data_IF_166942214584
#
_entry.id   IF_166942214584
#
_cell.length_a   1.000
_cell.length_b   1.000
_cell.length_c   1.000
_cell.angle_alpha   90.00
_cell.angle_beta   90.00
_cell.angle_gamma   90.00
#
_symmetry.space_group_name_H-M   'P 1'
#
loop_
_entity.id
_entity.type
_entity.pdbx_description
1 polymer ?
#
# COMPACT_ATOMS: atom_id res chain seq x y z
N UNK A 1 43.63 57.08 35.30
CA UNK A 1 44.54 56.03 35.40
C UNK A 1 43.34 54.44 35.38
N UNK A 2 43.59 53.44 34.21
CA UNK A 2 43.45 51.69 34.59
C UNK A 2 42.14 51.75 34.69
N UNK A 3 41.43 51.08 33.79
CA UNK A 3 40.79 49.89 34.09
C UNK A 3 41.28 48.44 34.96
N UNK A 4 40.58 47.63 35.33
CA UNK A 4 39.79 46.40 34.49
C UNK A 4 38.35 46.09 34.94
N UNK A 5 37.49 45.04 34.47
CA UNK A 5 37.70 43.91 33.76
C UNK A 5 35.74 43.76 33.34
N UNK A 6 35.20 43.75 32.28
CA UNK A 6 33.79 43.36 32.07
C UNK A 6 33.90 42.15 30.93
N UNK A 7 33.80 41.31 30.92
CA UNK A 7 33.85 39.95 29.96
C UNK A 7 33.24 40.42 28.71
N UNK A 8 33.77 39.98 27.78
CA UNK A 8 33.80 39.90 25.76
C UNK A 8 32.46 39.57 25.66
N UNK A 9 31.52 39.93 25.31
CA UNK A 9 30.63 39.68 24.07
C UNK A 9 31.18 39.10 23.20
N UNK A 10 31.05 37.77 22.96
CA UNK A 10 31.25 36.76 21.77
C UNK A 10 30.28 37.50 20.67
N UNK A 11 30.72 37.32 19.74
CA UNK A 11 30.10 37.54 18.03
C UNK A 11 28.69 36.28 17.83
N UNK A 12 27.53 36.50 17.46
CA UNK A 12 27.05 35.54 17.67
C UNK A 12 27.30 34.41 16.59
N UNK A 13 26.45 33.13 16.80
CA UNK A 13 27.23 31.88 16.28
C UNK A 13 26.56 31.89 15.00
N UNK A 14 27.31 31.64 13.36
CA UNK A 14 27.03 31.50 12.02
C UNK A 14 25.20 30.62 12.15
N UNK A 15 25.67 29.95 13.45
CA UNK A 15 23.84 29.15 13.33
C UNK A 15 22.49 29.90 13.58
N UNK A 16 22.92 30.74 14.53
CA UNK A 16 21.47 31.62 14.70
C UNK A 16 21.37 32.92 13.71
N UNK A 17 22.37 33.28 12.91
CA UNK A 17 22.03 33.54 11.27
C UNK A 17 21.27 32.78 10.75
N UNK A 18 21.52 31.74 10.41
CA UNK A 18 21.12 30.45 9.63
C UNK A 18 19.62 30.38 9.70
N UNK A 19 19.30 30.59 11.30
CA UNK A 19 17.90 30.27 11.74
C UNK A 19 16.83 31.73 11.26
N UNK A 20 18.17 32.73 11.56
CA UNK A 20 16.85 33.90 11.07
C UNK A 20 16.81 34.44 9.84
N UNK A 21 18.09 33.36 9.07
CA UNK A 21 17.43 34.04 7.25
C UNK A 21 16.44 32.65 6.89
N UNK A 22 16.51 31.27 7.65
CA UNK A 22 15.84 30.41 7.03
C UNK A 22 13.91 31.24 7.47
N UNK A 23 13.94 31.73 8.49
CA UNK A 23 12.65 32.07 8.93
C UNK A 23 11.94 33.42 8.01
N UNK A 24 12.75 34.34 7.73
CA UNK A 24 12.91 35.51 7.06
C UNK A 24 12.60 34.88 5.07
N UNK A 25 13.25 33.76 4.97
CA UNK A 25 12.63 33.27 3.58
C UNK A 25 11.70 32.34 3.66
N UNK A 26 10.93 32.32 4.97
CA UNK A 26 9.22 31.75 4.96
C UNK A 26 8.70 32.63 4.87
N UNK A 27 8.89 33.94 5.27
CA UNK A 27 7.99 35.02 5.55
C UNK A 27 7.15 35.98 4.25
N UNK A 28 8.92 36.29 3.50
CA UNK A 28 8.53 37.10 2.78
C UNK A 28 8.44 36.15 0.89
N UNK A 29 6.95 35.54 0.87
CA UNK A 29 6.18 35.60 -0.11
C UNK A 29 6.41 36.82 -1.51
N UNK A 30 7.26 37.01 -2.07
CA UNK A 30 7.06 37.16 -3.61
C UNK A 30 8.62 38.57 -3.74
N UNK A 31 9.32 38.21 -4.45
CA UNK A 31 10.09 38.83 -5.36
C UNK A 31 11.80 38.62 -5.55
N UNK A 32 12.06 37.78 -6.79
CA UNK A 32 13.09 37.14 -6.81
C UNK A 32 13.98 38.70 -7.32
N UNK A 33 15.22 38.61 -6.35
CA UNK A 33 16.52 39.33 -7.20
C UNK A 33 17.99 38.52 -7.34
N UNK A 34 18.32 38.56 -8.39
CA UNK A 34 19.25 37.63 -9.08
C UNK A 34 20.56 37.91 -8.45
N UNK A 35 21.30 36.46 -7.72
CA UNK A 35 22.46 36.45 -7.34
C UNK A 35 23.30 35.73 -8.92
N UNK A 36 24.62 35.94 -9.17
CA UNK A 36 25.16 35.68 -10.39
C UNK A 36 26.25 34.69 -9.93
N UNK A 37 25.71 33.10 -10.31
CA UNK A 37 26.46 32.05 -10.44
C UNK A 37 26.32 30.69 -10.27
N UNK A 38 24.91 30.90 -11.22
CA UNK A 38 24.90 28.76 -11.57
C UNK A 38 25.09 28.82 -12.80
N UNK A 39 25.92 27.87 -12.98
CA UNK A 39 25.81 27.08 -14.10
C UNK A 39 24.40 27.18 -15.53
N UNK A 40 24.15 27.50 -16.14
CA UNK A 40 23.30 27.08 -16.61
C UNK A 40 23.52 25.33 -17.42
N UNK A 41 22.72 24.54 -16.88
CA UNK A 41 21.89 23.19 -16.91
C UNK A 41 20.88 23.75 -17.86
N UNK A 42 21.16 23.43 -19.46
CA UNK A 42 20.37 23.77 -20.42
C UNK A 42 19.14 22.41 -20.31
N UNK A 43 18.38 23.11 -19.18
CA UNK A 43 17.39 22.49 -19.29
C UNK A 43 16.68 22.46 -21.43
N UNK A 44 16.31 21.27 -21.69
CA UNK A 44 15.79 20.94 -22.88
C UNK A 44 14.40 20.58 -22.58
N UNK A 45 13.50 21.97 -22.76
CA UNK A 45 11.83 21.25 -22.80
C UNK A 45 11.82 20.23 -23.33
N UNK A 46 11.38 19.39 -22.17
CA UNK A 46 11.09 18.09 -22.38
C UNK A 46 9.36 18.37 -23.43
N UNK A 47 10.15 17.75 -24.73
CA UNK A 47 8.46 17.86 -25.91
C UNK A 47 7.96 16.75 -25.02
N UNK A 48 6.74 17.41 -25.00
CA UNK A 48 5.53 16.55 -24.92
C UNK A 48 5.27 15.41 -26.08
N UNK A 49 5.88 14.52 -25.56
CA UNK A 49 5.07 13.53 -26.90
C UNK A 49 3.49 13.53 -27.19
N UNK A 50 3.16 13.85 -28.49
CA UNK A 50 1.80 13.21 -28.46
C UNK A 50 0.88 12.17 -27.86
N UNK A 51 -0.34 12.72 -27.66
CA UNK A 51 -0.80 11.70 -26.93
C UNK A 51 -1.38 10.99 -28.28
N UNK A 52 -0.76 9.42 -27.60
CA UNK A 52 -1.79 8.19 -28.64
C UNK A 52 -3.31 8.16 -28.60
N UNK A 53 -3.72 8.10 -30.07
CA UNK A 53 -5.58 8.12 -30.11
C UNK A 53 -5.46 6.31 -29.16
N UNK A 54 -6.85 5.96 -28.59
CA UNK A 54 -6.88 4.51 -27.82
C UNK A 54 -8.12 4.76 -28.26
N UNK A 55 -8.58 3.87 -29.62
CA UNK A 55 -10.05 4.04 -29.75
C UNK A 55 -10.78 2.73 -29.71
N UNK A 56 -10.38 1.51 -29.03
CA UNK A 56 -10.61 0.48 -28.25
C UNK A 56 -9.83 -0.51 -27.15
N UNK A 57 -10.38 -1.41 -26.34
CA UNK A 57 -10.20 -2.06 -25.79
C UNK A 57 -8.89 -3.10 -25.57
N UNK A 58 -8.81 -3.45 -26.77
CA UNK A 58 -7.45 -4.48 -27.29
C UNK A 58 -6.22 -3.19 -27.01
N UNK A 59 -6.44 -2.13 -27.58
CA UNK A 59 -5.25 -1.39 -27.71
C UNK A 59 -5.22 -0.86 -26.53
N UNK A 60 -5.79 -0.58 -25.78
CA UNK A 60 -5.98 -0.37 -23.86
C UNK A 60 -5.12 -0.95 -22.94
N UNK A 61 -5.84 -2.56 -23.21
CA UNK A 61 -5.20 -3.47 -22.46
C UNK A 61 -4.13 -3.88 -22.87
N UNK A 62 -3.51 -4.33 -24.45
CA UNK A 62 -2.00 -3.90 -24.66
C UNK A 62 -1.19 -2.87 -24.15
N UNK A 63 -1.35 -2.01 -24.24
CA UNK A 63 -0.42 -1.08 -23.61
C UNK A 63 -0.56 -1.02 -22.44
N UNK A 64 -1.44 -1.49 -20.97
CA UNK A 64 -1.16 -2.12 -20.03
C UNK A 64 -0.15 -3.02 -19.62
N UNK A 65 -0.62 -4.25 -20.41
CA UNK A 65 0.02 -6.01 -20.30
C UNK A 65 1.05 -5.92 -21.40
N UNK A 66 1.00 -5.76 -22.29
CA UNK A 66 2.42 -5.81 -22.97
C UNK A 66 3.57 -5.25 -22.55
N UNK A 67 4.46 -6.34 -21.94
CA UNK A 67 5.84 -5.76 -21.30
C UNK A 67 6.93 -5.26 -22.64
N UNK A 68 6.75 -6.09 -23.44
CA UNK A 68 7.31 -5.73 -24.93
C UNK A 68 7.35 -4.28 -25.64
N UNK A 69 5.94 -3.66 -25.39
CA UNK A 69 5.45 -2.35 -25.88
C UNK A 69 6.05 -1.40 -25.10
N UNK A 70 5.74 -1.87 -23.42
CA UNK A 70 6.43 -0.62 -22.65
C UNK A 70 7.56 0.09 -22.29
N UNK A 71 8.96 -1.18 -22.97
CA UNK A 71 10.31 0.05 -23.10
C UNK A 71 10.16 1.18 -23.94
N UNK A 72 9.37 1.35 -24.97
CA UNK A 72 8.89 2.46 -25.72
C UNK A 72 8.01 3.88 -24.99
N UNK A 73 7.38 3.25 -23.87
CA UNK A 73 6.14 4.34 -23.29
C UNK A 73 6.23 3.94 -21.83
N UNK A 74 6.52 5.19 -21.68
CA UNK A 74 6.73 5.51 -19.78
C UNK A 74 5.64 5.26 -19.49
N UNK A 75 5.79 4.82 -18.29
CA UNK A 75 4.31 4.99 -17.15
C UNK A 75 3.86 5.90 -17.05
N UNK A 76 4.17 7.42 -17.34
CA UNK A 76 3.65 8.84 -17.37
C UNK A 76 2.97 8.71 -18.58
N UNK A 77 3.49 8.26 -19.69
CA UNK A 77 2.97 8.49 -20.66
C UNK A 77 1.36 7.88 -20.91
N UNK A 78 1.69 6.24 -20.87
CA UNK A 78 0.20 5.24 -20.33
C UNK A 78 -0.58 5.65 -19.66
N UNK A 79 -0.45 6.60 -18.39
CA UNK A 79 -0.81 7.43 -17.70
C UNK A 79 -1.97 8.46 -18.09
N UNK A 80 -1.06 9.14 -19.12
CA UNK A 80 -2.05 10.24 -19.89
C UNK A 80 -2.55 9.91 -20.95
N UNK A 81 -2.02 9.09 -22.06
CA UNK A 81 -3.19 8.10 -22.97
C UNK A 81 -4.55 7.91 -22.14
N UNK A 82 -4.73 7.25 -20.96
CA UNK A 82 -5.23 6.74 -20.44
C UNK A 82 -6.51 7.82 -20.03
N UNK A 83 -6.13 9.06 -19.39
CA UNK A 83 -6.70 10.71 -19.02
C UNK A 83 -7.56 10.76 -20.37
N UNK A 84 -6.65 10.42 -21.33
CA UNK A 84 -7.34 11.55 -22.72
C UNK A 84 -8.14 10.27 -23.59
N UNK A 85 -8.19 9.13 -23.30
CA UNK A 85 -8.77 8.19 -24.17
C UNK A 85 -10.43 8.56 -23.60
N UNK A 86 -11.24 8.51 -24.76
CA UNK A 86 -12.73 9.06 -24.91
C UNK A 86 -13.20 8.04 -25.03
N UNK A 87 -12.50 6.83 -25.43
CA UNK A 87 -13.65 5.40 -25.78
C UNK A 87 -13.63 4.99 -23.79
N UNK A 88 -12.63 5.02 -23.04
CA UNK A 88 -13.57 4.70 -21.84
C UNK A 88 -14.84 5.01 -21.43
N UNK A 89 -15.36 6.28 -21.93
CA UNK A 89 -16.76 6.73 -21.65
C UNK A 89 -17.90 5.89 -21.89
N UNK A 90 -17.27 5.18 -22.85
CA UNK A 90 -18.28 4.18 -23.88
C UNK A 90 -18.16 2.66 -23.51
N UNK A 91 -17.54 2.41 -22.72
CA UNK A 91 -16.96 1.35 -22.14
C UNK A 91 -18.32 0.35 -21.09
N UNK A 92 -18.93 -0.59 -21.20
CA UNK A 92 -20.27 -1.14 -20.93
C UNK A 92 -19.36 -1.96 -19.35
N UNK A 93 -20.43 -2.80 -18.48
CA UNK A 93 -19.64 -3.21 -17.42
C UNK A 93 -19.02 -4.45 -18.04
N UNK A 94 -19.08 -5.08 -18.43
CA UNK A 94 -18.20 -6.39 -19.66
C UNK A 94 -16.74 -5.77 -19.88
N UNK A 95 -16.65 -4.40 -20.70
CA UNK A 95 -15.68 -4.13 -21.24
C UNK A 95 -15.00 -3.38 -20.14
N UNK A 96 -15.04 -3.20 -18.83
CA UNK A 96 -14.51 -2.64 -17.77
C UNK A 96 -14.54 -3.59 -16.20
N UNK A 97 -15.01 -4.97 -17.11
CA UNK A 97 -14.91 -6.29 -15.99
C UNK A 97 -13.33 -6.81 -16.96
N UNK A 98 -12.96 -7.04 -18.07
CA UNK A 98 -12.17 -7.43 -18.55
C UNK A 98 -10.84 -6.61 -18.63
N UNK A 99 -10.86 -4.94 -18.40
CA UNK A 99 -10.21 -4.28 -18.05
C UNK A 99 -9.69 -4.17 -16.45
N UNK A 100 -10.28 -4.44 -15.94
CA UNK A 100 -10.08 -4.86 -14.47
C UNK A 100 -9.21 -5.54 -14.19
N UNK A 101 -10.01 -7.05 -14.60
CA UNK A 101 -9.29 -8.65 -14.74
C UNK A 101 -7.53 -8.32 -15.45
N UNK A 102 -7.61 -7.68 -16.45
CA UNK A 102 -6.46 -6.97 -16.99
C UNK A 102 -5.47 -6.36 -16.15
N UNK A 103 -5.41 -5.13 -15.15
CA UNK A 103 -4.66 -5.04 -14.40
C UNK A 103 -4.51 -5.43 -12.99
N UNK A 104 -4.88 -6.37 -12.35
CA UNK A 104 -5.07 -7.03 -11.78
C UNK A 104 -3.97 -8.17 -12.10
N UNK A 105 -4.46 -8.95 -13.11
CA UNK A 105 -3.36 -9.67 -13.89
C UNK A 105 -1.88 -8.99 -14.06
N UNK A 106 -2.06 -7.62 -14.43
CA UNK A 106 -0.41 -7.20 -14.28
C UNK A 106 0.15 -6.65 -12.60
N UNK A 107 -0.68 -6.66 -11.76
CA UNK A 107 -0.05 -6.70 -10.70
C UNK A 107 0.34 -7.69 -10.35
N UNK A 108 -0.83 -8.55 -10.08
CA UNK A 108 -0.19 -9.74 -9.55
C UNK A 108 0.97 -11.11 -10.23
N UNK A 109 0.44 -10.94 -11.52
CA UNK A 109 1.26 -12.01 -12.34
C UNK A 109 2.65 -11.71 -13.19
N UNK A 110 2.10 -10.40 -13.73
CA UNK A 110 3.75 -9.52 -13.82
C UNK A 110 4.39 -8.84 -12.87
N UNK A 111 4.01 -8.77 -11.53
CA UNK A 111 4.49 -7.94 -10.38
C UNK A 111 4.93 -6.32 -10.50
N UNK A 112 3.55 -5.98 -11.83
CA UNK A 112 3.53 -3.92 -11.78
C UNK A 112 2.81 -3.40 -10.97
N UNK A 113 2.84 -3.90 -9.54
CA UNK A 113 1.64 -3.58 -8.44
C UNK A 113 1.60 -2.01 -8.80
N UNK A 114 2.73 -1.68 -8.51
CA UNK A 114 2.78 -0.06 -8.41
C UNK A 114 2.40 0.76 -8.86
N UNK A 115 2.50 0.37 -10.30
CA UNK A 115 2.18 0.86 -11.56
C UNK A 115 1.02 -0.04 -12.05
N UNK A 116 0.12 -0.66 -11.89
CA UNK A 116 -1.48 -0.90 -11.70
C UNK A 116 -2.02 -0.03 -11.10
N UNK A 117 -2.06 0.27 -9.79
CA UNK A 117 -2.36 1.57 -8.95
C UNK A 117 -2.23 2.72 -9.11
N UNK A 118 -1.15 2.77 -9.86
CA UNK A 118 -1.02 4.47 -10.28
C UNK A 118 -2.08 4.43 -11.16
N UNK A 119 -2.11 3.84 -12.21
CA UNK A 119 -3.61 3.85 -13.44
C UNK A 119 -5.04 3.72 -12.17
N UNK A 120 -5.36 3.64 -11.38
CA UNK A 120 -6.42 4.00 -10.95
C UNK A 120 -7.05 4.77 -10.54
N UNK A 121 -5.60 5.88 -10.47
CA UNK A 121 -6.33 7.67 -10.01
C UNK A 121 -7.43 7.84 -11.20
N UNK A 122 -6.59 7.96 -12.99
CA UNK A 122 -7.62 8.28 -13.90
C UNK A 122 -8.58 7.47 -14.01
N UNK A 123 -8.61 6.10 -13.58
CA UNK A 123 -10.24 5.34 -13.91
C UNK A 123 -10.80 5.54 -12.89
N UNK A 124 -10.76 6.06 -11.79
CA UNK A 124 -11.64 6.09 -10.83
C UNK A 124 -12.60 7.30 -10.67
N UNK A 125 -12.17 8.41 -12.03
CA UNK A 125 -13.34 8.84 -12.77
C UNK A 125 -14.49 8.65 -13.03
N UNK A 126 -14.61 7.13 -13.61
CA UNK A 126 -15.58 6.07 -13.67
C UNK A 126 -15.77 5.15 -13.17
N UNK A 127 -17.60 5.87 -12.36
CA UNK A 127 -18.20 4.81 -11.44
C UNK A 127 -18.49 3.10 -11.52
N UNK A 128 -18.77 3.31 -12.91
CA UNK A 128 -18.88 1.37 -13.38
C UNK A 128 -17.46 0.98 -13.03
N UNK A 129 -16.15 1.47 -13.29
CA UNK A 129 -14.55 1.07 -12.87
C UNK A 129 -14.37 0.77 -11.57
N UNK A 130 -15.29 1.94 -10.99
CA UNK A 130 -15.48 1.76 -9.70
C UNK A 130 -15.65 0.74 -8.58
N UNK A 131 -16.71 0.17 -8.83
CA UNK A 131 -17.74 -0.93 -8.63
C UNK A 131 -17.69 -2.33 -9.50
N UNK A 132 -16.83 -2.18 -10.67
CA UNK A 132 -16.37 -3.64 -11.16
C UNK A 132 -15.18 -3.88 -10.40
N UNK A 133 -14.43 -2.78 -10.13
CA UNK A 133 -12.25 -3.10 -9.28
C UNK A 133 -12.90 -3.31 -8.35
N UNK A 134 -13.77 -2.91 -7.22
CA UNK A 134 -14.53 -3.50 -6.04
C UNK A 134 -14.67 -4.87 -5.69
N UNK A 135 -16.00 -5.81 -6.88
CA UNK A 135 -16.42 -6.57 -6.88
C UNK A 135 -15.38 -7.73 -7.47
N UNK A 136 -14.65 -7.30 -8.43
CA UNK A 136 -12.88 -8.21 -8.11
C UNK A 136 -12.17 -8.70 -7.47
N UNK A 137 -12.20 -7.28 -6.76
CA UNK A 137 -11.04 -7.12 -5.22
C UNK A 137 -12.03 -8.26 -4.44
N UNK A 138 -12.97 -8.01 -3.72
CA UNK A 138 -13.95 -8.74 -3.47
C UNK A 138 -13.92 -10.31 -3.78
N UNK A 139 -14.00 -10.56 -4.54
CA UNK A 139 -14.03 -12.06 -5.50
C UNK A 139 -12.84 -12.50 -5.17
N UNK A 140 -11.41 -11.99 -5.57
CA UNK A 140 -10.58 -12.30 -5.70
C UNK A 140 -10.02 -12.84 -4.19
N UNK A 141 -10.03 -11.74 -3.53
CA UNK A 141 -9.90 -11.87 -2.02
C UNK A 141 -10.34 -12.68 -1.13
N UNK A 142 -11.53 -12.99 -1.82
CA UNK A 142 -12.99 -14.39 -0.73
C UNK A 142 -12.08 -15.80 -1.57
N UNK A 143 -12.06 -15.72 -2.85
CA UNK A 143 -11.67 -16.75 -2.99
C UNK A 143 -9.74 -17.35 -2.36
N UNK A 144 -9.37 -16.06 -2.45
CA UNK A 144 -7.65 -16.66 -2.08
C UNK A 144 -8.03 -17.11 -0.72
N UNK A 145 -9.33 -16.52 0.52
CA UNK A 145 -9.37 -16.91 1.95
C UNK A 145 -10.20 -18.64 2.09
N UNK A 146 -10.81 -18.33 1.23
CA UNK A 146 -11.87 -19.94 1.19
C UNK A 146 -11.19 -21.01 0.54
N UNK A 147 -10.64 -20.84 -1.05
CA UNK A 147 -10.19 -21.83 -1.38
C UNK A 147 -8.38 -22.12 -1.67
N UNK A 148 -7.57 -20.87 -1.04
CA UNK A 148 -6.55 -20.78 -0.76
C UNK A 148 -5.79 -20.42 -1.79
N UNK A 149 -4.17 -20.14 -2.06
CA UNK A 149 -3.56 -19.54 -3.04
C UNK A 149 -3.62 -20.39 -4.26
N UNK A 150 -4.29 -19.89 -5.33
CA UNK A 150 -3.82 -20.23 -6.37
C UNK A 150 -2.92 -20.15 -7.46
N UNK A 151 -2.00 -19.83 -7.08
CA UNK A 151 -1.01 -19.41 -7.61
C UNK A 151 -1.00 -18.32 -8.09
N UNK A 152 -1.96 -17.46 -7.92
CA UNK A 152 -1.83 -15.93 -8.43
C UNK A 152 -1.33 -14.82 -7.25
N UNK A 153 -0.25 -14.61 -7.70
CA UNK A 153 0.79 -13.35 -7.06
C UNK A 153 1.15 -13.51 -5.27
N UNK A 154 1.15 -12.30 -4.99
CA UNK A 154 0.47 -11.71 -3.85
C UNK A 154 0.05 -11.02 -3.09
N UNK A 155 -1.04 -11.25 -3.08
CA UNK A 155 -2.48 -10.81 -2.95
C UNK A 155 -2.36 -9.93 -1.83
N UNK A 156 -1.77 -10.00 -0.28
CA UNK A 156 -1.37 -9.06 0.25
C UNK A 156 -0.66 -8.14 0.14
N UNK A 157 0.54 -8.15 -0.95
CA UNK A 157 0.90 -7.21 -1.09
C UNK A 157 0.65 -6.42 -2.01
N UNK A 158 -0.71 -6.69 -2.59
CA UNK A 158 -1.30 -6.22 -4.13
C UNK A 158 -2.03 -4.94 -3.17
N UNK A 159 -2.93 -5.54 -1.79
CA UNK A 159 -3.64 -4.50 -1.11
C UNK A 159 -2.94 -3.86 -0.27
N UNK A 160 -1.73 -4.34 0.10
CA UNK A 160 -0.48 -3.31 0.55
C UNK A 160 -0.33 -1.95 -0.42
N UNK A 161 0.39 -2.18 -1.61
CA UNK A 161 0.31 -1.47 -2.54
C UNK A 161 -0.79 -0.36 -2.60
N UNK A 162 -2.11 -0.82 -2.72
CA UNK A 162 -3.59 -0.22 -2.63
C UNK A 162 -3.26 0.79 -1.40
N UNK A 163 -3.06 0.57 -0.31
CA UNK A 163 -3.02 0.94 0.75
C UNK A 163 -2.01 1.98 1.07
N UNK A 164 -0.61 2.03 0.64
CA UNK A 164 0.18 2.76 0.44
C UNK A 164 0.47 3.50 -0.96
N UNK A 165 -0.62 3.28 -1.41
CA UNK A 165 -0.13 4.24 -3.22
C UNK A 165 -0.25 6.00 -2.91
N UNK A 166 0.12 6.41 -3.59
CA UNK A 166 0.48 8.26 -3.83
C UNK A 166 -1.01 8.87 -3.96
N UNK A 167 -2.17 8.62 -3.26
CA UNK A 167 -3.91 8.89 -3.94
C UNK A 167 -3.87 10.39 -3.79
N UNK A 168 -4.43 10.99 -4.77
CA UNK A 168 -4.52 12.72 -4.60
C UNK A 168 -5.13 12.95 -3.71
N UNK A 169 -5.13 14.06 -2.89
CA UNK A 169 -5.79 14.71 -1.75
C UNK A 169 -7.32 14.63 -1.30
N UNK A 170 -7.58 14.69 -2.43
CA UNK A 170 -8.88 14.61 -2.63
C UNK A 170 -10.07 13.07 -2.51
N UNK A 171 -8.89 11.95 -2.70
CA UNK A 171 -9.12 10.27 -2.52
C UNK A 171 -8.34 9.86 -2.11
N UNK A 172 -7.76 10.52 -0.72
CA UNK A 172 -6.76 9.65 -0.15
C UNK A 172 -7.68 9.16 1.62
N UNK A 173 -8.39 9.19 1.43
CA UNK A 173 -9.47 8.99 2.18
C UNK A 173 -10.17 7.54 2.19
N UNK A 174 -10.17 6.52 2.65
CA UNK A 174 -10.97 5.87 2.87
C UNK A 174 -12.75 5.53 2.91
N UNK A 175 -13.04 6.00 2.44
CA UNK A 175 -14.72 6.24 3.05
C UNK A 175 -14.86 5.81 0.95
N UNK A 176 -16.50 4.67 1.66
CA UNK A 176 -16.96 4.23 0.30
C UNK A 176 -17.16 5.32 -0.55
N UNK A 177 -18.15 6.49 -0.61
CA UNK A 177 -18.16 7.57 -1.56
C UNK A 177 -16.66 8.62 -1.66
N UNK A 178 -15.70 8.62 -1.64
CA UNK A 178 -14.62 9.06 -1.80
C UNK A 178 -13.47 8.65 -2.24
N UNK A 179 -13.14 6.90 -2.08
CA UNK A 179 -11.93 6.55 -2.45
C UNK A 179 -13.04 4.81 -2.39
N UNK A 180 -13.87 4.27 -3.00
CA UNK A 180 -14.65 2.84 -3.02
C UNK A 180 -13.07 1.83 -3.22
N UNK A 181 -12.31 1.82 -4.13
CA UNK A 181 -11.41 0.95 -4.46
C UNK A 181 -10.05 1.02 -2.92
N UNK A 182 -9.95 1.90 -2.12
CA UNK A 182 -9.63 1.89 -0.75
C UNK A 182 -10.13 1.82 0.25
N UNK A 183 -11.58 2.17 0.47
CA UNK A 183 -12.38 1.44 1.46
C UNK A 183 -12.85 0.20 1.41
N UNK A 184 -12.91 -0.28 0.69
CA UNK A 184 -12.75 -2.12 0.05
C UNK A 184 -11.46 -2.43 0.22
N UNK A 185 -10.57 -2.23 0.19
CA UNK A 185 -9.27 -2.45 0.29
C UNK A 185 -8.94 -3.24 2.19
N UNK A 186 -9.13 -1.45 2.54
CA UNK A 186 -9.23 -1.56 4.51
C UNK A 186 -10.09 -2.82 4.88
N UNK A 187 -11.52 -3.15 4.36
CA UNK A 187 -12.28 -3.40 4.73
C UNK A 187 -11.99 -5.03 4.65
N UNK A 188 -11.87 -5.88 3.90
CA UNK A 188 -11.03 -6.84 3.11
C UNK A 188 -10.10 -7.23 4.46
N UNK A 189 -9.36 -6.33 4.84
CA UNK A 189 -7.92 -6.41 5.72
C UNK A 189 -8.83 -6.56 7.18
N UNK A 190 -9.65 -5.54 7.39
CA UNK A 190 -10.36 -5.85 8.75
C UNK A 190 -10.99 -7.35 8.91
N UNK A 191 -11.72 -7.73 7.65
CA UNK A 191 -12.18 -8.58 7.72
C UNK A 191 -11.29 -10.18 8.26
N UNK A 192 -10.15 -9.90 7.98
CA UNK A 192 -9.35 -10.88 7.90
C UNK A 192 -8.66 -10.47 9.61
N UNK A 193 -8.72 -9.68 9.71
CA UNK A 193 -8.61 -9.40 11.29
C UNK A 193 -9.50 -9.35 12.53
N UNK A 194 -11.25 -9.76 12.10
CA UNK A 194 -12.32 -10.27 12.39
C UNK A 194 -12.16 -11.38 12.66
N UNK A 195 -12.04 -12.01 12.10
CA UNK A 195 -11.52 -13.56 12.09
C UNK A 195 -10.81 -14.34 13.02
N UNK A 196 -9.75 -13.93 13.32
CA UNK A 196 -8.84 -14.08 14.36
C UNK A 196 -8.82 -13.61 15.49
N UNK A 197 -9.55 -12.03 15.55
CA UNK A 197 -10.14 -11.73 17.17
C UNK A 197 -11.37 -12.33 17.37
N UNK A 198 -12.30 -13.42 16.55
CA UNK A 198 -12.99 -14.21 16.68
C UNK A 198 -12.40 -15.45 17.19
N UNK A 199 -11.59 -16.10 16.75
CA UNK A 199 -11.02 -16.94 16.82
C UNK A 199 -10.09 -17.22 18.36
N UNK A 200 -9.36 -15.84 18.72
CA UNK A 200 -8.62 -15.47 19.83
C UNK A 200 -9.52 -15.23 20.88
N UNK A 201 -10.80 -15.23 20.97
CA UNK A 201 -11.70 -14.88 22.07
C UNK A 201 -12.20 -16.48 21.89
N UNK A 202 -12.55 -17.29 21.34
CA UNK A 202 -12.53 -18.47 21.92
C UNK A 202 -11.46 -19.38 21.87
N UNK A 203 -10.72 -19.50 21.93
CA UNK A 203 -9.48 -19.63 22.33
C UNK A 203 -8.72 -19.47 23.92
N UNK A 204 -8.99 -18.04 23.94
CA UNK A 204 -9.29 -17.34 25.86
C UNK A 204 -10.34 -18.11 26.42
N UNK A 205 -11.50 -18.14 25.83
CA UNK A 205 -12.32 -18.77 26.87
C UNK A 205 -12.07 -20.13 27.34
N UNK A 206 -12.21 -20.47 26.22
CA UNK A 206 -11.31 -21.89 26.13
C UNK A 206 -10.57 -22.37 27.55
N UNK A 207 -9.53 -21.48 27.07
CA UNK A 207 -8.22 -21.60 28.40
C UNK A 207 -8.62 -21.05 29.89
N UNK A 208 -9.61 -20.26 29.70
CA UNK A 208 -10.35 -19.94 31.16
C UNK A 208 -11.04 -20.90 31.73
N UNK A 209 -11.77 -21.70 30.59
CA UNK A 209 -12.63 -22.61 31.16
C UNK A 209 -12.33 -23.80 31.93
N UNK A 210 -10.65 -24.20 31.51
CA UNK A 210 -9.81 -25.23 31.87
C UNK A 210 -9.87 -25.45 33.38
N UNK A 211 -9.42 -24.20 34.14
CA UNK A 211 -9.38 -23.63 35.20
C UNK A 211 -10.70 -24.00 36.04
N UNK A 212 -11.73 -24.02 35.49
CA UNK A 212 -13.10 -24.45 36.38
C UNK A 212 -13.55 -26.06 35.96
N UNK A 213 -12.97 -26.71 36.46
CA UNK A 213 -13.68 -27.84 36.39
C UNK A 213 -15.00 -27.75 36.47
N UNK A 214 -15.87 -28.10 35.30
CA UNK A 214 -17.21 -28.93 34.79
C UNK A 214 -16.86 -29.81 33.72
N UNK A 215 -16.81 -31.25 33.77
CA UNK A 215 -16.44 -32.05 32.52
C UNK A 215 -17.90 -32.26 32.10
N UNK A 216 -17.63 -31.03 31.03
CA UNK A 216 -19.13 -31.63 30.13
C UNK A 216 -19.18 -30.54 28.77
N UNK A 217 -18.62 -29.49 28.49
CA UNK A 217 -18.36 -28.63 27.26
C UNK A 217 -17.92 -28.56 26.73
N UNK A 218 -16.36 -29.35 26.58
CA UNK A 218 -15.74 -29.41 25.59
C UNK A 218 -16.14 -29.54 24.49
N UNK A 219 -17.10 -29.91 23.79
CA UNK A 219 -17.52 -30.09 22.18
C UNK A 219 -18.31 -29.11 21.76
N UNK A 220 -18.77 -28.31 22.54
CA UNK A 220 -19.76 -27.24 21.90
C UNK A 220 -18.53 -26.16 21.77
N UNK A 221 -17.32 -25.98 21.77
CA UNK A 221 -16.64 -24.63 21.49
C UNK A 221 -15.76 -25.39 20.40
N UNK A 222 -15.51 -26.16 19.75
CA UNK A 222 -15.13 -26.28 18.39
C UNK A 222 -16.39 -26.35 17.48
N UNK A 223 -17.32 -26.60 17.57
CA UNK A 223 -18.52 -25.93 16.40
C UNK A 223 -18.88 -24.42 16.26
N UNK A 224 -18.42 -23.75 17.38
CA UNK A 224 -18.63 -22.17 17.29
C UNK A 224 -17.17 -21.49 16.25
N UNK A 225 -16.32 -22.85 16.03
CA UNK A 225 -14.83 -22.37 15.23
C UNK A 225 -14.93 -22.01 14.14
N UNK A 226 -14.26 -20.89 13.44
CA UNK A 226 -13.93 -20.62 11.83
C UNK A 226 -12.96 -22.32 11.48
N UNK A 227 -12.88 -22.46 10.30
CA UNK A 227 -11.97 -23.45 10.02
C UNK A 227 -10.40 -23.08 9.87
N UNK A 228 -9.67 -24.06 10.33
CA UNK A 228 -8.50 -23.74 10.85
C UNK A 228 -7.26 -22.82 9.73
N UNK A 229 -8.01 -23.17 8.45
CA UNK A 229 -7.56 -23.04 7.24
C UNK A 229 -7.74 -21.67 6.93
N UNK A 230 -8.89 -21.25 7.22
CA UNK A 230 -8.84 -19.88 7.34
C UNK A 230 -8.58 -19.32 8.03
N UNK A 231 -8.30 -19.77 9.45
CA UNK A 231 -8.06 -18.57 10.55
C UNK A 231 -6.36 -18.43 10.29
N UNK A 232 -5.51 -19.49 9.54
CA UNK A 232 -3.99 -19.60 9.21
C UNK A 232 -3.77 -18.88 8.17
N UNK A 233 -4.52 -18.85 7.09
CA UNK A 233 -4.74 -18.14 5.32
C UNK A 233 -4.74 -16.38 5.97
N UNK A 234 -6.10 -16.15 6.75
CA UNK A 234 -6.06 -14.89 7.22
C UNK A 234 -5.04 -14.07 8.30
N UNK A 235 -4.19 -14.92 9.08
CA UNK A 235 -2.97 -14.50 9.93
C UNK A 235 -1.58 -14.57 9.28
N UNK A 236 -1.58 -15.40 8.17
CA UNK A 236 -0.47 -15.28 7.35
C UNK A 236 -0.30 -14.01 5.99
N UNK A 237 -1.47 -14.02 5.65
CA UNK A 237 -2.00 -12.50 4.96
C UNK A 237 -1.70 -11.35 5.97
N UNK A 238 -1.95 -11.32 6.73
CA UNK A 238 -1.56 -10.11 7.99
C UNK A 238 0.45 -9.97 7.48
N UNK A 239 0.73 -11.28 7.43
CA UNK A 239 2.45 -11.30 7.67
C UNK A 239 2.94 -10.28 6.67
N UNK A 240 2.04 -11.07 5.25
CA UNK A 240 2.55 -10.77 4.36
C UNK A 240 2.24 -9.05 3.50
N UNK A 241 0.96 -8.73 4.33
CA UNK A 241 1.12 -7.52 4.01
C UNK A 241 1.88 -6.40 4.64
N UNK A 242 2.06 -6.86 6.41
CA UNK A 242 2.84 -6.02 6.80
C UNK A 242 4.51 -6.06 6.07
N UNK A 243 5.05 -7.55 5.80
CA UNK A 243 6.22 -7.14 5.75
C UNK A 243 6.40 -6.64 4.11
N UNK A 244 5.64 -6.60 2.54
CA UNK A 244 5.43 -6.01 1.57
C UNK A 244 5.02 -4.29 1.80
N UNK A 245 4.23 -4.14 2.37
CA UNK A 245 4.03 -2.29 2.42
C UNK A 245 5.03 -1.73 3.92
N UNK A 246 6.19 -2.50 4.48
CA UNK A 246 6.64 -1.94 5.68
C UNK A 246 6.35 -1.00 6.90
N UNK A 247 6.92 -0.06 6.86
CA UNK A 247 7.00 1.40 7.59
C UNK A 247 6.01 2.35 6.78
N UNK A 248 5.92 2.03 5.10
CA UNK A 248 4.86 2.46 4.73
C UNK A 248 3.33 2.41 5.14
N UNK A 249 3.11 1.24 5.59
CA UNK A 249 1.88 0.96 6.38
C UNK A 249 2.00 1.74 7.40
N UNK A 250 2.29 1.54 8.43
CA UNK A 250 2.28 2.41 9.75
C UNK A 250 2.54 3.92 9.71
N UNK A 251 3.20 4.92 8.13
CA UNK A 251 3.23 6.60 8.29
C UNK A 251 1.74 6.39 7.62
N UNK A 252 0.89 5.48 7.01
CA UNK A 252 -0.50 5.89 6.25
C UNK A 252 -1.64 5.25 6.72
N UNK A 253 -1.41 4.61 7.80
CA UNK A 253 -2.45 3.90 8.65
C UNK A 253 -1.81 2.86 9.88
N UNK A 254 -1.69 4.35 10.79
CA UNK A 254 -1.16 3.86 11.72
C UNK A 254 -2.26 2.92 12.98
N UNK A 255 -3.37 3.25 12.98
CA UNK A 255 -4.52 2.51 13.51
C UNK A 255 -4.62 1.50 13.27
N UNK A 256 -4.57 1.15 11.62
CA UNK A 256 -4.56 -0.35 11.26
C UNK A 256 -3.33 -1.13 11.65
N UNK A 257 -1.80 -0.86 11.51
CA UNK A 257 -1.28 -1.08 12.22
C UNK A 257 -1.42 -1.47 13.44
N UNK A 258 -2.19 -0.73 14.41
CA UNK A 258 -2.43 -1.04 16.26
C UNK A 258 -3.58 -2.37 16.28
N UNK A 259 -4.13 -2.14 15.64
CA UNK A 259 -5.32 -2.91 15.46
C UNK A 259 -4.55 -5.23 14.98
N UNK A 260 -3.54 -4.64 14.13
CA UNK A 260 -3.13 -5.35 13.58
C UNK A 260 -1.97 -6.38 14.55
N UNK A 261 -1.53 -5.14 14.85
CA UNK A 261 -0.59 -5.44 16.33
C UNK A 261 -1.11 -6.39 17.37
N UNK A 262 -2.51 -5.76 17.73
CA UNK A 262 -3.65 -6.01 18.83
C UNK A 262 -3.82 -7.63 18.82
N UNK A 263 -4.32 -7.94 17.52
CA UNK A 263 -4.76 -9.46 17.34
C UNK A 263 -3.65 -10.31 16.91
N UNK A 264 -2.75 -10.36 16.76
CA UNK A 264 -1.39 -10.83 16.48
C UNK A 264 -1.12 -11.25 17.78
N UNK A 265 -0.96 -10.89 18.60
CA UNK A 265 -0.11 -10.95 20.15
C UNK A 265 -1.15 -12.19 20.83
N UNK A 266 -2.67 -12.34 20.72
CA UNK A 266 -3.06 -13.64 21.34
C UNK A 266 -2.57 -14.62 20.32
N UNK A 267 -2.94 -14.70 18.76
CA UNK A 267 -2.99 -15.67 17.85
C UNK A 267 -1.48 -15.99 18.07
N UNK A 268 -0.26 -15.74 18.79
CA UNK A 268 1.26 -16.34 19.23
C UNK A 268 1.39 -17.12 20.54
N UNK A 269 0.58 -16.36 21.73
CA UNK A 269 0.47 -17.01 23.03
C UNK A 269 -0.95 -17.94 23.42
N UNK A 270 -1.67 -17.87 22.65
CA UNK A 270 -2.54 -18.36 23.37
C UNK A 270 -3.70 -19.41 22.56
N UNK A 271 -3.33 -19.37 21.05
CA UNK A 271 -4.20 -19.92 20.18
C UNK A 271 -3.88 -21.11 19.72
N UNK A 272 -4.28 -22.50 19.71
CA UNK A 272 -3.90 -23.14 19.26
C UNK A 272 -3.61 -23.68 17.64
N UNK A 273 -4.60 -22.87 17.70
CA UNK A 273 -5.11 -23.34 15.77
C UNK A 273 -3.94 -22.61 14.76
N UNK A 274 -3.08 -22.29 14.98
CA UNK A 274 -2.39 -21.22 14.31
C UNK A 274 -1.12 -22.05 14.23
N UNK A 275 -0.47 -22.44 12.93
CA UNK A 275 0.35 -23.37 12.77
C UNK A 275 1.97 -22.86 13.27
N UNK A 276 2.83 -23.68 13.30
CA UNK A 276 4.37 -23.12 14.23
C UNK A 276 4.98 -22.08 12.77
N UNK A 277 4.30 -22.27 11.39
CA UNK A 277 5.15 -21.38 10.25
C UNK A 277 4.47 -20.38 10.54
N UNK A 278 2.68 -20.19 10.85
CA UNK A 278 2.54 -18.56 10.53
C UNK A 278 2.98 -17.93 12.02
N UNK A 279 2.79 -19.18 13.13
CA UNK A 279 3.19 -18.15 14.34
C UNK A 279 4.99 -17.40 14.42
N UNK A 280 5.49 -18.36 13.59
CA UNK A 280 7.48 -17.84 13.37
C UNK A 280 6.95 -16.27 12.26
N UNK A 281 6.29 -16.09 11.46
CA UNK A 281 6.03 -14.99 10.66
C UNK A 281 5.26 -13.81 11.47
N UNK A 282 4.43 -14.70 12.20
CA UNK A 282 4.04 -13.21 13.53
C UNK A 282 4.49 -12.87 14.00
N UNK A 283 5.27 -13.43 14.55
CA UNK A 283 6.51 -13.06 15.73
C UNK A 283 7.63 -12.46 14.90
N UNK A 284 8.06 -12.64 13.47
CA UNK A 284 8.86 -11.78 12.69
C UNK A 284 7.99 -10.25 13.02
N UNK A 285 6.60 -10.41 12.25
CA UNK A 285 5.89 -9.26 12.00
C UNK A 285 5.88 -8.53 13.32
N UNK A 286 5.35 -8.87 14.17
CA UNK A 286 5.61 -7.96 15.59
C UNK A 286 6.95 -7.33 15.98
N UNK A 287 8.05 -8.37 15.72
CA UNK A 287 9.69 -7.65 15.97
C UNK A 287 9.80 -6.60 15.33
N UNK A 288 9.17 -6.52 13.74
CA UNK A 288 9.42 -5.65 12.61
C UNK A 288 8.01 -4.32 12.99
N UNK A 289 7.21 -4.79 13.04
CA UNK A 289 6.48 -3.48 13.60
C UNK A 289 7.20 -2.80 14.81
N UNK A 290 7.69 -3.20 15.59
CA UNK A 290 8.24 -2.27 16.38
C UNK A 290 9.63 -1.80 16.71
N UNK A 291 10.16 -2.10 14.97
CA UNK A 291 11.10 -1.41 14.28
C UNK A 291 11.01 -0.25 13.95
N UNK A 292 9.89 0.06 13.30
CA UNK A 292 9.57 0.93 12.43
C UNK A 292 9.10 2.33 13.08
N UNK A 293 8.41 1.97 14.36
CA UNK A 293 8.71 3.47 15.43
C UNK A 293 9.33 3.80 15.46
N UNK A 294 11.23 3.62 15.72
CA UNK A 294 12.56 3.78 15.64
C UNK A 294 12.83 4.70 14.80
N UNK A 295 13.15 6.16 15.23
CA UNK A 295 13.60 7.02 14.45
C UNK A 295 14.86 6.88 12.98
N UNK A 296 15.24 5.41 12.82
CA UNK A 296 16.51 4.93 11.98
C UNK A 296 15.76 3.77 11.19
N UNK A 297 14.40 3.41 11.36
CA UNK A 297 14.22 2.02 10.39
C UNK A 297 13.85 2.60 8.90
N UNK A 298 15.14 1.85 8.26
CA UNK A 298 14.82 2.17 6.81
C UNK A 298 13.35 1.35 5.88
N UNK A 299 13.10 2.27 5.15
CA UNK A 299 11.94 1.59 4.10
C UNK A 299 12.61 0.83 2.77
N UNK A 300 12.92 -0.59 2.74
CA UNK A 300 13.43 -1.27 1.85
C UNK A 300 11.96 -1.33 0.53
N UNK A 301 11.90 -0.05 -0.15
CA UNK A 301 10.51 -0.77 -1.18
C UNK A 301 11.79 -1.75 -2.31
N UNK A 302 11.45 -3.15 -2.49
CA UNK A 302 11.56 -3.53 -3.58
C UNK A 302 10.91 -3.14 -4.57
N UNK A 303 11.37 -2.33 -5.28
CA UNK A 303 10.81 -2.02 -6.89
C UNK A 303 12.16 -2.36 -7.15
N UNK A 304 11.04 -3.67 -8.15
CA UNK A 304 11.69 -4.54 -8.72
C UNK A 304 10.96 -4.54 -10.45
N UNK A 305 11.74 -3.16 -10.74
CA UNK A 305 12.10 -3.20 -12.39
C UNK A 305 13.10 -4.23 -13.25
N UNK A 306 12.29 -4.79 -13.92
CA UNK A 306 13.01 -6.18 -14.99
C UNK A 306 13.53 -4.22 -15.68
N UNK A 307 15.12 -4.90 -16.09
CA UNK A 307 15.39 -3.86 -17.10
C UNK A 307 15.68 -4.89 -18.50
N UNK A 308 15.34 -5.19 -19.05
CA UNK A 308 15.38 -6.32 -20.26
C UNK A 308 17.15 -5.32 -21.18
N UNK A 309 17.83 -6.29 -21.03
CA UNK A 309 19.00 -6.26 -21.66
C UNK A 309 19.12 -5.78 -23.20
N UNK A 310 19.43 -4.84 -23.90
CA UNK A 310 19.52 -4.44 -24.83
C UNK A 310 20.16 -6.21 -25.89
N UNK A 311 19.21 -6.67 -26.81
CA UNK A 311 19.64 -7.43 -27.82
C UNK A 311 20.91 -6.57 -28.74
N UNK A 312 22.28 -6.53 -28.89
CA UNK A 312 22.69 -6.05 -29.74
C UNK A 312 22.60 -6.90 -31.15
N UNK A 313 22.98 -5.92 -32.08
CA UNK A 313 22.41 -6.39 -33.79
C UNK A 313 22.93 -7.57 -34.18
#
# INVERSE_FOLDING_TARGET
>A
MSRPLRRADRPPSSRDQRLFASIQSTLNGGTPSPSPNSRKERHKPKVAEPTEELDDLDAIITQITDLKIRPDRSAIQIKRNLAACGFLRQMGEQEWTEMCKSLIGAALTDGEMDFAVDLFIPLMEYDVFCEVMCTELMTLCSAFVMDGPSGIGNIPAFLGAILCANWPRHMSKAIDTINPVLYTTVSVIKGWILVLEEDNEIAVRAATSVDNIEEGSTSLNESEREDPEIVNRCAHSLCLLCESAQRSLWMKWPELCDEIYAVIKPCITHNQVITGEVKSGLLHTIMTLNSWTRTKAVTMKNSQTQTLAPVTP
#
